data_IF_562671193288
#
_entry.id   IF_562671193288
#
_cell.length_a   1.000
_cell.length_b   1.000
_cell.length_c   1.000
_cell.angle_alpha   90.00
_cell.angle_beta   90.00
_cell.angle_gamma   90.00
#
_symmetry.space_group_name_H-M   'P 1'
#
loop_
_entity.id
_entity.type
_entity.pdbx_description
1 polymer ?
#
# COMPACT_ATOMS: atom_id res chain seq x y z
N UNK A 1 -9.76 -6.99 9.23
CA UNK A 1 -9.91 -8.96 8.50
C UNK A 1 -9.87 -9.85 9.79
N UNK A 2 -9.95 -11.50 8.94
CA UNK A 2 -9.37 -12.10 10.48
C UNK A 2 -7.94 -12.71 10.66
N UNK A 3 -7.74 -12.05 11.48
CA UNK A 3 -6.55 -12.78 11.82
C UNK A 3 -6.63 -14.37 12.82
N UNK A 4 -5.91 -15.15 11.92
CA UNK A 4 -5.81 -16.50 12.25
C UNK A 4 -4.65 -16.58 13.69
N UNK A 5 -4.02 -15.68 14.27
CA UNK A 5 -2.99 -15.98 15.25
C UNK A 5 -1.91 -17.09 15.37
N UNK A 6 -1.46 -17.05 16.44
CA UNK A 6 0.11 -17.58 16.11
C UNK A 6 0.43 -17.22 14.94
N UNK A 7 1.35 -18.59 14.42
CA UNK A 7 2.27 -18.43 13.58
C UNK A 7 1.75 -18.16 11.56
N UNK A 8 0.18 -17.82 12.15
CA UNK A 8 -0.48 -17.59 11.08
C UNK A 8 -1.24 -15.94 11.63
N UNK A 9 -1.13 -15.15 12.22
CA UNK A 9 -1.33 -13.69 12.60
C UNK A 9 -0.66 -12.66 11.82
N UNK A 10 -1.63 -12.09 11.97
CA UNK A 10 -1.20 -10.89 11.18
C UNK A 10 -0.23 -10.39 11.23
N UNK A 11 0.19 -10.29 12.08
CA UNK A 11 2.09 -9.67 12.49
C UNK A 11 3.08 -10.65 11.83
N UNK A 12 2.73 -11.99 11.73
CA UNK A 12 3.74 -12.88 11.32
C UNK A 12 3.90 -12.50 9.80
N UNK A 13 2.35 -11.95 9.23
CA UNK A 13 2.75 -11.64 7.82
C UNK A 13 3.04 -10.18 7.37
N UNK A 14 2.93 -9.46 8.15
CA UNK A 14 3.37 -8.24 7.74
C UNK A 14 5.10 -8.00 8.18
N UNK A 15 5.40 -8.46 8.59
CA UNK A 15 7.18 -9.15 9.02
C UNK A 15 7.53 -9.44 7.91
N UNK A 16 7.10 -10.36 6.90
CA UNK A 16 7.37 -11.13 5.89
C UNK A 16 8.49 -10.40 4.69
N UNK A 17 9.86 -10.82 3.99
CA UNK A 17 10.15 -10.00 2.90
C UNK A 17 9.50 -8.93 2.16
N UNK A 18 9.43 -7.96 2.54
CA UNK A 18 9.22 -6.90 1.57
C UNK A 18 9.44 -6.81 0.80
N UNK A 19 10.60 -7.36 -0.41
CA UNK A 19 10.81 -7.64 -0.96
C UNK A 19 9.80 -8.57 -1.81
N UNK A 20 8.97 -9.25 -1.05
CA UNK A 20 7.71 -10.32 -1.73
C UNK A 20 6.88 -9.00 -1.95
N UNK A 21 6.89 -8.07 -2.11
CA UNK A 21 5.15 -6.97 -1.95
C UNK A 21 5.28 -6.92 -3.70
N UNK A 22 6.02 -6.95 -4.38
CA UNK A 22 5.30 -7.20 -5.88
C UNK A 22 4.37 -8.31 -6.29
N UNK A 23 4.14 -9.15 -5.15
CA UNK A 23 3.05 -10.09 -5.76
C UNK A 23 1.39 -9.80 -5.67
N UNK A 24 1.62 -8.68 -4.77
CA UNK A 24 0.58 -7.70 -4.50
C UNK A 24 -0.45 -7.58 -5.70
N UNK A 25 0.15 -6.85 -6.75
CA UNK A 25 -0.55 -6.27 -7.71
C UNK A 25 0.16 -6.14 -8.72
N UNK A 26 0.70 -7.00 -9.68
CA UNK A 26 1.52 -7.52 -11.38
C UNK A 26 1.10 -5.96 -11.97
N UNK A 27 -0.05 -6.02 -11.90
CA UNK A 27 -0.59 -4.64 -12.88
C UNK A 27 0.08 -3.29 -12.34
N UNK A 28 0.21 -3.06 -10.88
CA UNK A 28 0.22 -1.75 -10.48
C UNK A 28 1.73 -1.60 -10.07
N UNK A 29 2.48 -2.86 -9.78
CA UNK A 29 3.89 -2.61 -8.70
C UNK A 29 5.00 -3.55 -9.60
N UNK A 30 6.20 -3.24 -9.97
CA UNK A 30 6.59 -3.73 -10.46
C UNK A 30 7.81 -4.16 -9.75
N UNK A 31 9.09 -4.66 -9.58
CA UNK A 31 10.03 -4.80 -8.95
C UNK A 31 11.03 -4.32 -10.06
N UNK A 32 11.74 -3.30 -8.84
CA UNK A 32 12.93 -2.68 -9.64
C UNK A 32 13.98 -3.45 -9.10
N UNK A 33 14.01 -4.44 -8.41
CA UNK A 33 15.50 -4.88 -7.68
C UNK A 33 15.59 -4.59 -5.87
N UNK A 34 15.67 -5.65 -4.88
CA UNK A 34 15.59 -5.65 -3.60
C UNK A 34 14.36 -4.87 -3.05
N UNK A 35 14.89 -4.06 -2.42
CA UNK A 35 14.00 -3.26 -1.61
C UNK A 35 12.93 -2.43 -2.33
N UNK A 36 13.38 -2.10 -3.62
CA UNK A 36 12.83 -0.78 -4.96
C UNK A 36 11.79 -1.27 -5.56
N UNK A 37 10.44 -0.95 -5.75
CA UNK A 37 9.64 -0.70 -6.64
C UNK A 37 9.27 0.37 -7.14
N UNK A 38 8.51 0.06 -9.18
CA UNK A 38 7.77 1.13 -9.48
C UNK A 38 6.39 0.77 -9.58
N UNK A 39 5.68 1.70 -9.46
CA UNK A 39 4.03 1.76 -8.99
C UNK A 39 4.10 2.66 -10.19
N UNK A 40 3.11 1.78 -11.03
CA UNK A 40 2.18 2.14 -12.14
C UNK A 40 1.21 2.84 -11.90
N UNK A 41 0.70 3.98 -11.54
CA UNK A 41 -0.36 5.12 -11.05
C UNK A 41 -1.13 4.84 -12.53
N UNK A 42 -2.97 4.46 -12.32
CA UNK A 42 -3.73 4.25 -13.36
C UNK A 42 -3.74 5.53 -13.72
N UNK A 43 -3.86 6.11 -15.21
CA UNK A 43 -4.47 7.49 -15.93
C UNK A 43 -5.87 7.93 -15.16
N UNK A 44 -5.27 9.35 -14.61
CA UNK A 44 -5.82 10.05 -13.93
C UNK A 44 -6.67 11.34 -15.06
N UNK A 45 -7.56 11.94 -15.46
CA UNK A 45 -8.47 12.34 -16.16
C UNK A 45 -8.86 13.46 -15.68
N UNK A 46 -8.88 15.10 -16.04
CA UNK A 46 -9.15 16.27 -15.62
C UNK A 46 -9.72 17.07 -16.92
N UNK A 47 -10.89 17.29 -17.31
CA UNK A 47 -11.37 17.49 -18.26
C UNK A 47 -10.65 16.94 -19.52
N UNK A 48 -10.16 18.29 -20.29
CA UNK A 48 -8.83 17.94 -21.33
C UNK A 48 -7.28 17.57 -20.66
N UNK A 49 -6.82 17.52 -19.55
CA UNK A 49 -5.56 17.27 -19.05
C UNK A 49 -5.91 15.59 -18.26
N UNK A 50 -4.72 15.11 -18.75
CA UNK A 50 -4.63 14.07 -18.41
C UNK A 50 -3.74 13.62 -17.90
N UNK A 51 -2.96 12.55 -16.61
CA UNK A 51 -1.59 11.87 -16.42
C UNK A 51 -1.78 10.72 -15.83
N UNK A 52 -0.58 10.41 -15.50
CA UNK A 52 -0.20 9.18 -16.04
C UNK A 52 1.02 8.75 -14.98
N UNK A 53 0.96 8.96 -13.85
CA UNK A 53 2.29 9.23 -12.89
C UNK A 53 2.92 7.31 -13.00
N UNK A 54 4.12 7.34 -12.65
CA UNK A 54 5.01 6.45 -12.22
C UNK A 54 5.72 7.08 -10.76
N UNK A 55 5.60 6.09 -10.40
CA UNK A 55 6.38 6.29 -8.56
C UNK A 55 7.08 5.42 -8.35
N UNK A 56 8.24 6.12 -8.61
CA UNK A 56 9.61 4.67 -7.53
C UNK A 56 9.73 4.92 -6.30
N UNK A 57 9.27 3.87 -5.67
CA UNK A 57 8.95 3.35 -4.15
C UNK A 57 10.07 2.34 -3.42
N UNK A 58 10.73 3.01 -2.45
CA UNK A 58 11.60 1.85 -1.03
C UNK A 58 10.60 1.39 -0.39
N UNK A 59 10.41 0.15 -0.38
CA UNK A 59 9.52 -0.75 1.01
C UNK A 59 10.94 -0.88 2.35
N UNK A 60 10.26 -0.96 3.65
CA UNK A 60 11.37 -1.12 4.34
C UNK A 60 10.17 -1.50 5.47
N UNK A 61 10.99 -2.34 6.55
CA UNK A 61 10.53 -2.54 7.98
C UNK A 61 10.70 -1.47 8.99
N UNK A 62 9.92 -0.99 10.01
CA UNK A 62 10.44 0.23 10.92
C UNK A 62 11.73 -1.40 11.49
N UNK A 63 12.36 -0.38 12.17
CA UNK A 63 13.34 -0.80 13.06
C UNK A 63 12.94 -1.42 13.99
N UNK A 64 12.24 -1.25 14.75
CA UNK A 64 10.83 -2.04 15.98
C UNK A 64 10.09 -3.12 15.57
N UNK A 65 9.64 -3.03 13.97
CA UNK A 65 9.35 -4.07 12.88
C UNK A 65 8.20 -3.74 13.26
N UNK A 66 7.08 -3.15 14.09
CA UNK A 66 5.91 -3.11 14.19
C UNK A 66 5.14 -1.81 13.06
N UNK A 67 5.85 -1.75 12.14
CA UNK A 67 5.54 -0.62 11.05
C UNK A 67 6.23 -1.03 9.28
N UNK A 68 5.58 -1.18 8.34
CA UNK A 68 5.87 -1.43 6.81
C UNK A 68 6.22 0.33 6.51
N UNK A 69 7.33 0.81 6.64
CA UNK A 69 7.36 2.11 5.57
C UNK A 69 7.19 2.24 4.08
N UNK A 70 6.86 2.36 3.26
CA UNK A 70 6.84 2.98 1.98
C UNK A 70 7.27 4.52 1.65
N UNK A 71 8.38 4.64 0.95
CA UNK A 71 9.00 5.62 0.60
C UNK A 71 8.74 6.16 -0.76
N UNK A 72 8.31 7.25 -1.73
CA UNK A 72 8.68 7.53 -3.01
C UNK A 72 9.76 8.00 -2.94
N UNK A 73 10.73 7.93 -3.66
CA UNK A 73 12.40 8.45 -4.12
C UNK A 73 12.26 9.20 -5.09
N UNK A 74 11.01 9.02 -6.15
CA UNK A 74 10.69 9.50 -7.56
C UNK A 74 9.52 9.36 -7.80
N UNK A 75 8.86 10.61 -9.04
CA UNK A 75 8.09 10.48 -9.39
C UNK A 75 7.83 11.18 -11.18
N UNK A 76 7.96 10.09 -12.29
CA UNK A 76 7.85 10.71 -13.49
C UNK A 76 6.10 11.00 -13.73
N UNK A 77 6.00 12.00 -14.34
CA UNK A 77 4.78 12.32 -15.30
C UNK A 77 4.83 11.98 -16.46
N UNK A 78 3.84 11.45 -16.97
CA UNK A 78 3.27 11.12 -18.62
C UNK A 78 1.87 11.73 -18.69
N UNK A 79 1.29 12.14 -19.67
CA UNK A 79 0.12 12.88 -19.64
C UNK A 79 -0.41 14.16 -21.02
N UNK A 80 -1.18 14.69 -21.02
CA UNK A 80 -1.61 15.26 -22.33
C UNK A 80 -0.76 16.18 -22.66
N UNK A 81 -0.94 16.72 -23.96
CA UNK A 81 0.02 18.13 -24.34
C UNK A 81 -0.02 19.07 -23.64
N UNK A 82 -0.72 19.39 -22.86
CA UNK A 82 -0.28 20.39 -21.38
C UNK A 82 0.73 19.74 -20.44
N UNK A 83 0.62 18.66 -19.81
CA UNK A 83 1.74 18.19 -19.04
C UNK A 83 2.97 17.94 -19.63
N UNK A 84 3.10 17.53 -21.39
CA UNK A 84 4.37 17.34 -22.01
C UNK A 84 4.81 18.97 -22.58
N UNK A 85 3.88 19.70 -23.22
CA UNK A 85 4.40 21.40 -23.12
C UNK A 85 4.54 21.82 -22.16
N UNK A 86 4.49 22.07 -21.05
CA UNK A 86 4.79 22.77 -20.03
C UNK A 86 6.47 21.78 -19.50
N UNK A 87 6.20 20.82 -19.88
CA UNK A 87 7.67 19.90 -18.81
C UNK A 87 7.54 19.55 -17.31
N UNK A 88 6.18 19.41 -17.05
CA UNK A 88 5.83 18.99 -16.01
C UNK A 88 6.39 17.54 -14.99
N UNK A 89 6.81 16.98 -16.02
CA UNK A 89 7.50 15.92 -15.83
C UNK A 89 8.97 15.76 -14.76
N UNK A 90 9.83 17.15 -15.53
CA UNK A 90 10.97 17.54 -14.87
C UNK A 90 11.06 18.60 -13.57
N UNK A 91 9.44 19.38 -13.51
CA UNK A 91 9.01 19.86 -12.71
C UNK A 91 8.00 19.62 -11.42
N UNK A 92 7.27 18.65 -11.61
CA UNK A 92 6.58 17.84 -10.66
C UNK A 92 8.25 17.17 -9.39
N UNK A 93 7.73 17.74 -8.65
CA UNK A 93 8.27 16.90 -7.06
C UNK A 93 7.30 16.01 -5.95
N UNK A 94 7.03 15.31 -5.74
CA UNK A 94 6.59 14.28 -5.03
C UNK A 94 7.34 13.44 -3.98
N UNK A 95 6.76 13.61 -2.58
CA UNK A 95 7.46 13.29 -1.93
C UNK A 95 6.27 12.28 -1.03
N UNK A 96 6.13 11.19 -0.98
CA UNK A 96 5.49 9.92 -0.56
C UNK A 96 5.72 9.33 0.71
N UNK A 97 5.28 9.04 2.00
CA UNK A 97 5.79 8.41 3.08
C UNK A 97 4.04 7.75 3.43
N UNK A 98 4.33 6.29 3.23
CA UNK A 98 3.00 5.93 4.09
C UNK A 98 3.94 4.71 5.19
N UNK A 99 3.25 5.04 6.55
CA UNK A 99 3.36 4.17 7.25
C UNK A 99 2.16 3.20 7.56
N UNK A 100 2.10 1.73 7.78
CA UNK A 100 1.59 0.55 7.85
C UNK A 100 1.49 0.25 9.17
N UNK A 101 0.73 0.43 9.79
CA UNK A 101 0.77 -0.48 11.12
C UNK A 101 -0.20 -1.43 11.33
N UNK A 102 -0.35 -2.71 12.27
CA UNK A 102 -1.12 -3.62 13.00
C UNK A 102 -1.40 -4.00 14.03
N UNK A 103 -2.72 -4.28 13.58
CA UNK A 103 -2.91 -4.86 15.65
C UNK A 103 -4.00 -5.90 15.38
N UNK A 104 -4.51 -6.97 16.77
CA UNK A 104 -5.19 -8.01 16.47
C UNK A 104 -5.79 -7.89 17.84
N UNK A 105 -7.16 -7.81 17.74
CA UNK A 105 -7.80 -7.56 18.98
C UNK A 105 -9.24 -9.08 19.21
N UNK A 106 -9.29 -9.33 19.92
CA UNK A 106 -10.12 -10.70 20.31
C UNK A 106 -11.82 -10.04 19.97
N UNK A 107 -12.22 -10.03 19.31
CA UNK A 107 -13.70 -9.78 19.05
C UNK A 107 -14.44 -10.74 20.13
N UNK A 108 -14.63 -11.00 20.96
CA UNK A 108 -15.92 -11.77 22.26
C UNK A 108 -17.25 -11.19 21.86
N UNK A 109 -17.73 -12.01 21.25
CA UNK A 109 -19.70 -11.61 20.59
C UNK A 109 -20.15 -11.30 21.68
N UNK A 110 -20.63 -9.99 21.41
CA UNK A 110 -21.19 -9.22 22.72
C UNK A 110 -22.89 -10.38 22.40
N UNK A 111 -23.00 -11.12 23.25
CA UNK A 111 -24.40 -11.82 23.44
C UNK A 111 -25.08 -10.96 24.66
N UNK A 112 -26.07 -10.24 24.16
CA UNK A 112 -26.83 -9.29 25.25
C UNK A 112 -27.96 -9.40 25.07
N UNK A 113 -28.77 -10.81 25.38
CA UNK A 113 -30.31 -10.86 26.51
C UNK A 113 -30.48 -12.10 26.76
N UNK A 114 -30.17 -12.24 28.30
CA UNK A 114 -30.42 -13.51 28.67
C UNK A 114 -31.40 -14.26 28.70
N UNK A 115 -31.26 -15.91 28.81
CA UNK A 115 -32.08 -16.32 29.62
C UNK A 115 -31.49 -17.98 29.67
N UNK A 116 -31.44 -18.12 30.80
CA UNK A 116 -30.41 -19.87 31.69
C UNK A 116 -31.27 -20.70 30.68
N UNK A 117 -30.38 -21.85 30.42
CA UNK A 117 -30.52 -22.89 30.04
C UNK A 117 -29.27 -23.79 30.34
N UNK A 118 -29.31 -24.63 31.02
CA UNK A 118 -28.33 -25.45 31.52
C UNK A 118 -27.45 -26.51 30.42
N UNK A 119 -26.58 -26.21 29.67
CA UNK A 119 -25.89 -27.29 28.42
C UNK A 119 -24.31 -27.64 28.91
N UNK A 120 -24.09 -28.74 29.14
CA UNK A 120 -22.58 -29.52 28.66
C UNK A 120 -21.61 -28.46 28.31
N UNK A 121 -20.09 -28.81 28.76
CA UNK A 121 -18.86 -28.41 28.99
C UNK A 121 -17.97 -28.63 27.67
N UNK A 122 -18.54 -28.56 26.57
CA UNK A 122 -17.76 -29.00 25.65
C UNK A 122 -17.86 -28.09 23.91
N UNK A 123 -17.78 -26.93 24.16
CA UNK A 123 -17.74 -26.15 22.94
C UNK A 123 -16.26 -24.90 23.33
N UNK A 124 -15.54 -24.68 23.29
CA UNK A 124 -14.28 -23.90 22.71
C UNK A 124 -15.01 -22.92 21.92
N UNK A 125 -15.49 -21.63 22.76
CA UNK A 125 -15.58 -20.41 21.98
C UNK A 125 -14.78 -19.95 21.34
N UNK A 126 -14.68 -20.09 19.95
CA UNK A 126 -13.73 -20.04 18.59
C UNK A 126 -13.56 -18.29 19.16
N UNK A 127 -13.26 -17.70 20.10
CA UNK A 127 -12.85 -15.91 19.87
C UNK A 127 -12.65 -16.03 18.49
N UNK A 128 -13.08 -14.96 17.56
CA UNK A 128 -12.60 -14.60 16.14
C UNK A 128 -12.05 -13.30 16.70
N UNK A 129 -10.21 -13.60 16.17
CA UNK A 129 -9.47 -12.57 16.34
C UNK A 129 -9.23 -11.42 15.59
N UNK A 130 -9.71 -10.36 15.55
CA UNK A 130 -9.79 -9.21 14.41
C UNK A 130 -8.25 -8.69 13.97
N UNK A 131 -7.94 -8.82 13.01
CA UNK A 131 -6.51 -7.97 12.53
C UNK A 131 -7.13 -6.76 12.47
N UNK A 132 -6.22 -5.47 11.90
CA UNK A 132 -6.52 -3.94 11.36
C UNK A 132 -5.51 -3.83 10.90
N UNK A 133 -5.30 -3.49 9.94
CA UNK A 133 -4.10 -2.62 9.26
C UNK A 133 -4.37 -1.33 9.11
N UNK A 134 -3.92 -0.57 10.03
CA UNK A 134 -4.19 1.20 9.19
C UNK A 134 -2.93 1.66 8.88
N UNK A 135 -3.01 2.21 7.54
CA UNK A 135 -2.15 3.23 7.01
C UNK A 135 -2.53 4.52 7.20
N UNK A 136 -0.98 5.05 7.51
CA UNK A 136 -1.14 6.68 8.03
C UNK A 136 -0.56 7.21 6.16
N UNK A 137 -0.74 7.92 5.61
CA UNK A 137 -0.04 8.44 4.48
C UNK A 137 0.54 10.22 4.60
N UNK A 138 1.34 10.24 4.66
CA UNK A 138 1.68 11.99 4.20
C UNK A 138 2.17 11.70 2.93
N UNK A 139 1.37 12.76 2.22
CA UNK A 139 1.99 13.27 0.84
C UNK A 139 1.89 14.73 0.89
N UNK A 140 3.22 15.09 0.09
CA UNK A 140 3.76 16.21 -0.59
C UNK A 140 4.08 16.18 -2.11
N UNK A 141 3.41 17.45 -2.37
CA UNK A 141 3.54 17.46 -3.60
C UNK A 141 3.40 19.25 -4.09
N UNK A 142 4.51 19.28 -4.86
CA UNK A 142 5.13 20.57 -5.37
C UNK A 142 5.80 20.79 -6.65
N UNK A 143 5.21 21.73 -7.60
CA UNK A 143 5.83 21.73 -8.45
C UNK A 143 6.38 23.38 -8.81
N UNK A 144 7.95 23.16 -9.22
CA UNK A 144 9.17 24.06 -9.40
C UNK A 144 8.80 25.10 -9.84
N UNK A 145 8.76 26.17 -10.02
CA UNK A 145 8.37 27.68 -11.32
C UNK A 145 9.61 28.06 -11.46
N UNK A 146 10.18 27.45 -12.42
CA UNK A 146 11.43 28.38 -13.21
C UNK A 146 10.83 29.22 -14.16
N UNK A 147 11.54 30.38 -14.34
CA UNK A 147 11.53 31.63 -15.37
C UNK A 147 11.83 31.26 -16.95
N UNK A 148 10.89 31.08 -17.74
CA UNK A 148 10.21 32.46 -18.07
C UNK A 148 8.46 32.11 -17.46
N UNK A 149 8.09 30.82 -16.53
CA UNK A 149 6.52 30.97 -16.36
C UNK A 149 5.85 31.91 -15.31
N UNK A 150 6.49 32.69 -15.65
CA UNK A 150 5.44 33.95 -14.99
C UNK A 150 3.87 33.74 -15.87
N UNK A 151 3.92 33.33 -17.08
CA UNK A 151 2.83 32.82 -17.59
C UNK A 151 2.22 31.39 -17.22
N UNK A 152 2.23 31.14 -16.65
CA UNK A 152 2.15 29.69 -16.16
C UNK A 152 0.23 29.78 -15.18
N UNK A 153 -0.74 29.54 -15.91
CA UNK A 153 -1.96 30.04 -14.60
C UNK A 153 -1.53 28.64 -13.57
N UNK A 154 -1.65 29.68 -12.29
CA UNK A 154 -1.78 28.82 -10.96
C UNK A 154 -2.82 27.51 -11.03
N UNK A 155 -3.93 27.71 -11.41
CA UNK A 155 -5.03 26.71 -11.36
C UNK A 155 -4.46 25.61 -12.72
N UNK A 156 -3.37 25.76 -12.78
CA UNK A 156 -3.35 24.59 -14.20
C UNK A 156 -1.66 23.33 -13.30
N UNK A 157 -1.12 24.34 -12.42
CA UNK A 157 -0.35 23.83 -11.27
C UNK A 157 -1.11 22.84 -10.14
N UNK A 158 -2.20 23.70 -9.64
CA UNK A 158 -2.96 23.36 -8.42
C UNK A 158 -3.24 22.11 -8.89
N UNK A 159 -4.33 21.82 -10.18
CA UNK A 159 -4.73 21.28 -10.71
C UNK A 159 -4.64 19.96 -10.88
N UNK A 160 -3.21 19.93 -11.32
CA UNK A 160 -2.61 19.05 -11.81
C UNK A 160 -1.81 18.36 -10.58
N UNK A 161 -1.59 18.87 -9.43
CA UNK A 161 -0.80 18.80 -8.03
C UNK A 161 -2.35 17.84 -7.24
N UNK A 162 -3.48 18.32 -7.41
CA UNK A 162 -4.73 17.85 -6.65
C UNK A 162 -5.02 16.64 -7.39
N UNK A 163 -4.93 16.68 -9.01
CA UNK A 163 -5.28 15.29 -9.57
C UNK A 163 -4.14 14.26 -9.00
N UNK A 164 -3.07 14.25 -9.17
CA UNK A 164 -2.20 13.53 -8.53
C UNK A 164 -2.51 12.97 -7.47
N UNK A 165 -2.27 14.33 -6.34
CA UNK A 165 -2.98 13.73 -5.03
C UNK A 165 -3.75 12.86 -4.90
N UNK A 166 -5.15 13.29 -5.39
CA UNK A 166 -6.30 12.46 -5.32
C UNK A 166 -6.17 10.95 -5.82
N UNK A 167 -5.86 11.08 -7.02
CA UNK A 167 -5.21 9.83 -7.50
C UNK A 167 -4.47 8.66 -6.82
N UNK A 168 -3.64 9.30 -6.16
CA UNK A 168 -2.87 8.62 -5.44
C UNK A 168 -3.59 8.34 -3.95
N UNK A 169 -4.22 8.88 -3.63
CA UNK A 169 -4.50 8.53 -2.03
C UNK A 169 -5.89 7.79 -2.35
N UNK A 170 -6.51 8.07 -3.66
CA UNK A 170 -7.58 7.57 -3.78
C UNK A 170 -8.02 6.49 -4.48
N UNK A 171 -6.73 6.17 -4.83
CA UNK A 171 -6.72 4.94 -6.33
C UNK A 171 -5.49 4.07 -5.57
N UNK A 172 -4.78 4.50 -5.63
CA UNK A 172 -3.52 3.81 -5.24
C UNK A 172 -3.41 3.17 -4.27
N UNK A 173 -3.76 3.96 -2.31
CA UNK A 173 -3.74 3.15 -1.52
C UNK A 173 -5.08 2.61 -0.94
N UNK A 174 -6.15 2.57 -1.56
CA UNK A 174 -7.33 1.70 -1.23
C UNK A 174 -6.73 0.42 -2.02
N UNK A 175 -6.36 -0.10 -3.02
CA UNK A 175 -6.50 -0.41 -3.64
C UNK A 175 -4.91 -1.79 -3.37
N UNK A 176 -4.31 -0.79 -2.46
CA UNK A 176 -2.94 -1.54 -2.25
C UNK A 176 -3.42 -2.53 -0.21
N UNK A 177 -4.26 -1.23 0.00
CA UNK A 177 -4.81 -2.53 1.11
C UNK A 177 -5.94 -2.88 1.01
N UNK A 178 -6.35 -2.85 0.03
CA UNK A 178 -7.42 -4.36 -0.72
C UNK A 178 -6.49 -5.49 -0.88
N UNK A 179 -5.56 -5.32 -1.94
CA UNK A 179 -4.80 -6.55 -2.33
C UNK A 179 -3.92 -6.78 -1.21
N UNK A 180 -3.23 -5.99 -0.37
CA UNK A 180 -2.86 -6.52 1.29
C UNK A 180 -3.61 -7.66 1.82
N UNK A 181 -4.88 -7.25 2.20
CA UNK A 181 -5.56 -7.93 3.25
C UNK A 181 -6.19 -9.64 2.15
N UNK A 182 -6.18 -8.99 1.17
CA UNK A 182 -6.94 -10.46 -0.10
C UNK A 182 -5.81 -11.65 0.07
N UNK A 183 -4.31 -10.86 0.33
CA UNK A 183 -2.82 -11.73 0.19
C UNK A 183 -2.68 -12.03 1.25
N UNK A 184 -2.78 -11.96 2.36
CA UNK A 184 -2.81 -12.20 4.24
C UNK A 184 -4.12 -13.57 4.25
N UNK A 185 -4.67 -13.04 3.65
CA UNK A 185 -5.94 -14.22 3.64
C UNK A 185 -5.41 -15.48 3.05
N UNK A 186 -5.01 -15.21 1.78
CA UNK A 186 -4.43 -16.60 0.88
C UNK A 186 -3.11 -16.96 1.59
N UNK A 187 -2.51 -16.64 1.97
CA UNK A 187 -0.88 -16.69 2.90
C UNK A 187 -1.15 -17.73 4.47
N UNK A 188 -2.41 -17.18 4.43
CA UNK A 188 -3.12 -18.03 6.09
C UNK A 188 -3.97 -19.15 5.48
N UNK A 189 -4.38 -18.75 4.51
CA UNK A 189 -5.70 -19.97 4.15
C UNK A 189 -4.52 -21.46 3.40
N UNK A 190 -3.74 -21.10 2.58
CA UNK A 190 -3.32 -21.86 1.67
C UNK A 190 -1.93 -22.19 1.60
N UNK A 191 -1.31 -23.32 2.53
CA UNK A 191 -0.09 -23.93 2.92
C UNK A 191 0.94 -23.96 1.44
N UNK A 192 0.41 -24.10 0.56
CA UNK A 192 1.11 -24.55 -0.41
C UNK A 192 2.09 -22.81 -1.07
N UNK A 193 1.37 -21.85 -0.93
CA UNK A 193 1.45 -20.51 -1.35
C UNK A 193 2.25 -20.44 -0.14
N UNK A 194 1.78 -20.20 1.16
CA UNK A 194 2.72 -20.11 2.31
C UNK A 194 4.55 -20.61 2.18
N UNK A 195 4.34 -21.92 2.10
CA UNK A 195 5.49 -22.59 1.77
C UNK A 195 6.33 -22.04 0.36
N UNK A 196 6.11 -21.50 -0.84
CA UNK A 196 6.22 -20.97 -1.95
C UNK A 196 6.82 -19.84 -1.48
N UNK A 197 5.97 -18.94 -0.73
CA UNK A 197 6.75 -17.71 -0.49
C UNK A 197 7.93 -18.05 0.82
N UNK A 198 8.19 -18.65 2.01
CA UNK A 198 9.63 -19.32 2.74
C UNK A 198 10.28 -19.89 1.90
N UNK A 199 10.20 -20.45 0.58
CA UNK A 199 11.37 -20.79 -0.01
C UNK A 199 11.84 -19.65 -1.31
N UNK A 200 11.05 -18.39 -1.90
CA UNK A 200 11.37 -17.67 -2.31
C UNK A 200 12.41 -16.52 -1.66
N UNK A 201 12.12 -16.19 -0.01
CA UNK A 201 12.77 -15.44 1.11
C UNK A 201 14.06 -16.19 0.78
N UNK A 202 14.22 -16.90 1.09
CA UNK A 202 15.42 -18.08 1.02
C UNK A 202 16.60 -17.73 0.02
N UNK A 203 15.78 -17.85 -1.24
CA UNK A 203 16.64 -17.22 -2.87
C UNK A 203 17.07 -16.42 -2.77
N UNK A 204 16.44 -14.97 -2.10
CA UNK A 204 16.96 -13.70 -2.34
C UNK A 204 17.59 -13.19 -1.07
N UNK A 205 18.09 -14.18 0.17
CA UNK A 205 18.37 -13.50 0.55
C UNK A 205 20.20 -14.42 0.45
N UNK A 206 20.60 -15.52 -0.49
CA UNK A 206 22.03 -16.23 -0.48
C UNK A 206 22.43 -14.77 -2.48
N UNK A 207 21.24 -14.30 -2.72
CA UNK A 207 21.63 -13.49 -4.02
C UNK A 207 22.33 -12.16 -3.77
N UNK A 208 22.35 -12.11 -2.12
CA UNK A 208 22.84 -10.50 -1.52
C UNK A 208 24.32 -11.01 -1.64
#
# INVERSE_FOLDING_TARGET
MQDFGNDLSLEAYMQLPVEQYYELDPAMIRPLGGKRFALQVPRVNLFNVWVEPLVEVVVHLSNDRDAVIIEAKNCRLSGSPLIENLHLDQRFCLSFVTTLTWSSAVTSGQDGNGASTLQSPEQSGKGHIQGVVQGDARLDVWSEVVQPFHLMPRFALEGTSNAVMGALVGNLLPRFMDRLGNDYKRWATDPAYREARKSAAKHESVAR
#
